data_IF_709971339103
#
_entry.id   IF_709971339103
#
_cell.length_a   1.000
_cell.length_b   1.000
_cell.length_c   1.000
_cell.angle_alpha   90.00
_cell.angle_beta   90.00
_cell.angle_gamma   90.00
#
_symmetry.space_group_name_H-M   'P 1'
#
loop_
_entity.id
_entity.type
_entity.pdbx_description
1 polymer ?
#
# COMPACT_ATOMS: atom_id res chain seq x y z
N UNK A 1 -18.85 15.48 -23.94
CA UNK A 1 -17.49 15.02 -23.70
C UNK A 1 -17.51 14.09 -22.60
N UNK A 2 -16.90 12.92 -22.56
CA UNK A 2 -16.76 12.15 -21.32
C UNK A 2 -15.11 12.44 -20.38
N UNK A 3 -15.93 12.47 -19.25
CA UNK A 3 -14.88 12.73 -17.94
C UNK A 3 -13.25 11.36 -18.33
N UNK A 4 -12.32 12.05 -17.94
CA UNK A 4 -11.54 11.01 -18.82
C UNK A 4 -10.25 11.16 -17.39
N UNK A 5 -11.15 10.22 -15.72
CA UNK A 5 -10.53 10.35 -14.52
C UNK A 5 -8.95 9.65 -15.03
N UNK A 6 -8.05 10.23 -14.16
CA UNK A 6 -6.51 9.46 -13.92
C UNK A 6 -6.47 9.54 -12.44
N UNK A 7 -5.10 8.65 -12.10
CA UNK A 7 -4.78 8.61 -10.71
C UNK A 7 -3.50 9.05 -10.84
N UNK A 8 -3.07 9.87 -9.43
CA UNK A 8 -1.53 9.93 -9.26
C UNK A 8 -1.40 9.45 -7.93
N UNK A 9 0.09 8.69 -7.91
CA UNK A 9 0.52 7.79 -6.73
C UNK A 9 1.48 8.73 -6.29
N UNK A 10 1.72 9.19 -4.91
CA UNK A 10 2.63 9.62 -4.63
C UNK A 10 3.04 9.15 -3.21
N UNK A 11 4.23 8.79 -2.89
CA UNK A 11 5.24 8.31 -1.90
C UNK A 11 6.35 9.02 -1.76
N UNK A 12 6.62 9.85 -0.52
CA UNK A 12 8.23 11.09 -0.04
C UNK A 12 7.94 11.94 -1.89
N UNK A 13 8.96 11.92 -2.27
CA UNK A 13 9.64 12.35 -3.66
C UNK A 13 9.12 11.56 -4.86
N UNK A 14 8.40 10.79 -4.59
CA UNK A 14 8.25 9.93 -6.10
C UNK A 14 6.93 10.17 -6.52
N UNK A 15 6.33 10.22 -7.56
CA UNK A 15 4.82 10.92 -8.52
C UNK A 15 5.23 10.17 -9.51
N UNK A 16 3.68 8.95 -9.67
CA UNK A 16 3.59 8.27 -10.95
C UNK A 16 2.49 9.01 -10.97
N UNK A 17 1.82 8.44 -12.65
CA UNK A 17 0.70 8.49 -13.13
C UNK A 17 -0.13 7.69 -13.68
N UNK A 18 -1.52 7.42 -13.47
CA UNK A 18 -1.88 6.62 -14.55
C UNK A 18 -2.22 7.28 -15.99
N UNK A 19 -2.77 6.05 -17.32
CA UNK A 19 -3.24 6.63 -18.59
C UNK A 19 -4.83 7.05 -17.84
N UNK A 20 -5.39 8.53 -18.80
CA UNK A 20 -6.49 8.71 -18.70
C UNK A 20 -7.55 7.63 -18.72
N UNK A 21 -8.41 7.21 -18.31
CA UNK A 21 -9.52 6.10 -18.41
C UNK A 21 -10.62 6.93 -19.62
N UNK A 22 -10.26 6.96 -20.35
CA UNK A 22 -12.26 7.37 -21.70
C UNK A 22 -12.87 6.78 -21.15
N UNK A 23 -14.42 7.32 -20.62
CA UNK A 23 -15.32 7.04 -20.58
C UNK A 23 -15.87 6.13 -19.87
N UNK A 24 -14.75 6.04 -18.43
CA UNK A 24 -15.08 5.15 -17.01
C UNK A 24 -15.84 5.60 -16.34
N UNK A 25 -16.66 7.35 -16.54
CA UNK A 25 -18.03 7.58 -15.95
C UNK A 25 -17.21 8.10 -14.13
N UNK A 26 -18.01 7.33 -13.21
CA UNK A 26 -17.93 7.35 -11.94
C UNK A 26 -17.36 5.92 -11.32
N UNK A 27 -16.92 5.01 -12.37
CA UNK A 27 -16.15 3.63 -11.91
C UNK A 27 -14.95 3.62 -12.94
N UNK A 28 -13.82 4.33 -12.99
CA UNK A 28 -12.54 4.27 -13.69
C UNK A 28 -11.75 3.03 -13.57
N UNK A 29 -11.81 2.01 -14.00
CA UNK A 29 -10.54 1.18 -13.97
C UNK A 29 -9.50 1.63 -14.50
N UNK A 30 -7.84 1.31 -14.16
CA UNK A 30 -6.58 1.71 -14.80
C UNK A 30 -5.92 0.62 -15.09
N UNK A 31 -5.74 -0.90 -14.08
CA UNK A 31 -5.49 -1.72 -14.11
C UNK A 31 -3.34 -1.63 -14.53
N UNK A 32 -2.92 -0.67 -13.79
CA UNK A 32 -1.97 0.21 -14.35
C UNK A 32 -1.01 -0.59 -12.86
N UNK A 33 0.24 -1.11 -12.90
CA UNK A 33 1.12 -1.41 -11.56
C UNK A 33 2.36 -0.82 -11.68
N UNK A 34 2.81 -0.22 -9.98
CA UNK A 34 4.03 0.94 -10.51
C UNK A 34 4.86 -0.01 -9.29
N UNK A 35 5.87 0.33 -9.37
CA UNK A 35 7.18 -0.16 -8.36
C UNK A 35 7.90 0.91 -7.85
N UNK A 36 7.49 1.52 -6.78
CA UNK A 36 8.00 2.60 -5.45
C UNK A 36 9.03 2.06 -4.87
N UNK A 37 9.92 3.24 -4.58
CA UNK A 37 11.18 2.61 -3.67
C UNK A 37 10.75 3.37 -2.33
N UNK A 38 10.72 2.39 -1.11
CA UNK A 38 10.06 3.19 0.01
C UNK A 38 11.43 3.14 0.78
N UNK A 39 11.96 4.29 1.50
CA UNK A 39 12.61 4.04 2.41
C UNK A 39 12.32 4.62 4.04
N UNK A 40 11.62 5.69 3.93
CA UNK A 40 10.63 5.97 5.35
C UNK A 40 9.40 6.47 5.37
N UNK A 41 8.83 6.17 4.51
CA UNK A 41 7.39 6.96 3.93
C UNK A 41 6.39 5.62 4.80
N UNK A 42 5.38 6.00 5.69
CA UNK A 42 4.48 4.94 6.14
C UNK A 42 3.04 5.50 5.52
N UNK A 43 2.81 6.35 4.29
CA UNK A 43 1.61 6.33 3.92
C UNK A 43 2.29 6.48 1.85
N UNK A 44 0.89 6.09 1.44
CA UNK A 44 0.96 6.50 0.18
C UNK A 44 -0.43 7.52 0.03
N UNK A 45 -0.20 8.27 -0.83
CA UNK A 45 -1.46 9.90 -0.93
C UNK A 45 -1.83 9.06 -2.77
N UNK A 46 -2.67 8.60 -2.87
CA UNK A 46 -3.66 8.54 -4.46
C UNK A 46 -4.80 9.48 -4.60
N UNK A 47 -4.03 11.10 -5.57
CA UNK A 47 -5.40 11.90 -5.86
C UNK A 47 -5.67 11.46 -7.25
N UNK A 48 -7.16 11.23 -7.11
CA UNK A 48 -7.69 11.37 -8.73
C UNK A 48 -8.20 12.66 -9.17
N UNK A 49 -7.71 12.91 -10.50
CA UNK A 49 -7.75 14.18 -11.18
C UNK A 49 -8.74 13.70 -12.34
N UNK A 50 -9.62 14.77 -13.18
CA UNK A 50 -10.00 14.68 -14.41
C UNK A 50 -8.93 15.30 -15.20
N UNK A 51 -8.60 14.90 -16.33
CA UNK A 51 -7.61 15.22 -17.79
C UNK A 51 -8.32 16.53 -18.22
N UNK A 52 -9.44 15.96 -18.39
CA UNK A 52 -10.68 16.80 -19.64
C UNK A 52 -10.89 18.36 -19.17
N UNK A 53 -10.71 18.39 -17.68
CA UNK A 53 -11.17 19.64 -16.85
C UNK A 53 -9.49 20.58 -17.32
N UNK A 54 -9.71 21.68 -17.61
CA UNK A 54 -9.20 22.89 -18.06
C UNK A 54 -7.43 23.18 -16.84
N UNK A 55 -7.82 22.84 -15.82
CA UNK A 55 -7.11 22.87 -14.68
C UNK A 55 -7.02 21.14 -13.85
N UNK A 56 -6.76 19.99 -14.68
CA UNK A 56 -6.64 18.93 -13.73
C UNK A 56 -7.72 18.71 -12.59
N UNK A 57 -8.68 19.04 -12.44
CA UNK A 57 -9.20 19.17 -11.39
C UNK A 57 -9.14 17.92 -10.59
N UNK A 58 -8.83 18.24 -9.03
CA UNK A 58 -8.80 16.74 -7.93
C UNK A 58 -10.00 16.73 -8.09
N UNK A 59 -10.43 15.28 -8.31
CA UNK A 59 -11.71 15.34 -7.43
C UNK A 59 -11.79 14.44 -5.86
N UNK A 60 -10.68 13.66 -5.98
CA UNK A 60 -10.37 13.47 -4.32
C UNK A 60 -8.73 12.90 -4.46
N UNK A 61 -8.79 12.67 -2.63
CA UNK A 61 -7.53 12.06 -2.33
C UNK A 61 -8.17 10.86 -1.59
N UNK A 62 -6.90 9.63 -1.82
CA UNK A 62 -6.72 8.68 -0.79
C UNK A 62 -5.57 8.61 -0.25
N UNK A 63 -5.37 8.14 1.38
CA UNK A 63 -4.45 8.24 1.79
C UNK A 63 -4.33 6.52 2.82
N UNK A 64 -3.42 6.27 2.13
CA UNK A 64 -3.20 4.73 2.70
C UNK A 64 -2.27 4.60 3.25
N UNK A 65 -2.15 3.69 4.75
CA UNK A 65 -0.71 3.12 5.16
C UNK A 65 0.03 2.21 5.00
N UNK A 66 1.14 2.27 4.94
CA UNK A 66 2.13 0.98 4.73
C UNK A 66 2.20 0.21 6.20
N UNK A 67 2.06 0.19 6.74
CA UNK A 67 2.53 -0.21 8.36
C UNK A 67 2.14 -1.80 7.62
N UNK A 68 0.41 -1.91 7.36
CA UNK A 68 0.03 -3.22 7.46
C UNK A 68 0.95 -4.48 6.25
N UNK A 69 0.79 -3.50 5.20
CA UNK A 69 1.81 -4.29 3.72
C UNK A 69 3.19 -4.40 3.83
N UNK A 70 4.01 -3.76 4.85
CA UNK A 70 5.28 -4.00 5.10
C UNK A 70 5.41 -5.35 6.12
N UNK A 71 4.40 -5.36 7.60
CA UNK A 71 4.46 -6.10 8.08
C UNK A 71 3.93 -7.88 7.46
N UNK A 72 2.81 -7.93 6.55
CA UNK A 72 2.29 -9.31 5.89
C UNK A 72 2.67 -8.83 4.59
N UNK A 73 3.94 -8.34 3.95
CA UNK A 73 4.35 -8.45 2.54
C UNK A 73 3.72 -8.33 1.58
N UNK A 74 1.84 -7.91 2.08
CA UNK A 74 0.82 -8.08 0.81
C UNK A 74 -0.13 -7.21 1.25
N UNK A 75 -1.23 -5.63 0.98
CA UNK A 75 -2.14 -5.48 0.98
C UNK A 75 -3.44 -5.96 0.25
N UNK A 76 -4.61 -5.68 0.70
CA UNK A 76 -5.50 -5.04 -0.04
C UNK A 76 -6.34 -4.17 0.32
N UNK A 77 -6.28 -2.83 -0.15
CA UNK A 77 -7.17 -1.42 0.49
C UNK A 77 -8.24 -1.21 -0.09
N UNK A 78 -9.75 -1.14 0.29
CA UNK A 78 -10.40 -0.10 -0.07
C UNK A 78 -10.52 1.17 0.44
N UNK A 79 -9.68 2.15 0.25
CA UNK A 79 -9.38 2.98 0.84
C UNK A 79 -10.76 4.14 0.55
N UNK A 80 -11.02 5.16 0.92
CA UNK A 80 -12.40 6.06 0.73
C UNK A 80 -11.57 7.39 -0.10
N UNK A 81 -12.28 8.04 -0.79
CA UNK A 81 -11.40 8.85 -1.70
C UNK A 81 -12.34 10.50 -0.96
N UNK A 82 -11.25 11.44 -0.45
CA UNK A 82 -12.18 12.46 0.03
C UNK A 82 -11.70 13.65 -0.84
N UNK A 83 -12.46 14.53 -1.10
CA UNK A 83 -12.26 15.54 -1.52
C UNK A 83 -11.54 16.63 -0.73
N UNK A 84 -10.19 17.26 -1.56
CA UNK A 84 -9.67 17.95 -0.72
C UNK A 84 -9.95 19.32 -0.33
N UNK A 85 -11.14 19.99 -0.90
CA UNK A 85 -11.77 21.22 -0.32
C UNK A 85 -12.52 21.20 0.74
N UNK A 86 -13.21 20.11 0.83
CA UNK A 86 -14.26 20.09 1.29
C UNK A 86 -14.74 18.97 2.30
N UNK A 87 -13.58 17.64 2.32
CA UNK A 87 -13.65 16.67 3.09
C UNK A 87 -14.62 15.35 2.95
N UNK A 88 -15.51 16.25 2.12
CA UNK A 88 -16.84 14.84 1.62
C UNK A 88 -15.90 13.67 1.14
N UNK A 89 -16.76 12.73 1.62
CA UNK A 89 -16.19 11.12 0.45
C UNK A 89 -16.95 11.01 -0.71
N UNK A 90 -16.07 10.97 -1.42
CA UNK A 90 -16.79 10.73 -2.93
C UNK A 90 -17.01 9.81 -3.88
N UNK A 91 -16.37 8.68 -3.14
CA UNK A 91 -16.20 7.33 -3.31
C UNK A 91 -15.31 6.25 -2.32
N UNK A 92 -14.86 5.16 -3.08
CA UNK A 92 -13.63 4.35 -2.72
C UNK A 92 -12.55 3.73 -3.78
N UNK A 93 -11.00 3.85 -3.08
CA UNK A 93 -10.41 3.73 -4.44
C UNK A 93 -10.09 2.07 -3.62
N UNK A 94 -9.93 0.73 -4.97
CA UNK A 94 -9.55 -0.44 -4.91
C UNK A 94 -7.81 -0.78 -5.30
N UNK A 95 -7.26 -1.02 -4.43
CA UNK A 95 -6.06 -1.50 -5.20
C UNK A 95 -5.37 -2.66 -4.04
N UNK A 96 -4.14 -2.88 -4.93
CA UNK A 96 -3.47 -4.36 -4.48
C UNK A 96 -1.75 -3.72 -4.06
N UNK A 97 -1.24 -4.07 -2.67
CA UNK A 97 -0.07 -3.49 -2.24
C UNK A 97 0.85 -4.84 -2.40
N UNK A 98 1.70 -4.71 -2.86
CA UNK A 98 3.38 -5.86 -2.49
C UNK A 98 4.31 -5.29 -1.60
N UNK A 99 4.97 -5.25 -0.76
CA UNK A 99 6.15 -4.88 -0.55
C UNK A 99 7.29 -6.35 -0.43
N UNK A 100 8.27 -5.59 -1.11
CA UNK A 100 9.37 -6.76 -0.97
C UNK A 100 10.52 -5.62 -0.07
N UNK A 101 10.83 -6.36 1.05
CA UNK A 101 12.53 -5.69 1.51
C UNK A 101 13.20 -5.94 0.48
N UNK A 102 14.10 -4.92 0.26
CA UNK A 102 15.55 -4.92 -0.70
C UNK A 102 16.35 -5.39 0.31
N UNK A 103 16.63 -6.84 -0.10
CA UNK A 103 17.52 -7.89 0.71
C UNK A 103 18.54 -7.03 0.86
N UNK A 104 19.24 -6.70 2.13
CA UNK A 104 20.70 -6.47 2.00
C UNK A 104 21.40 -7.07 1.43
N UNK A 105 21.83 -6.88 0.35
CA UNK A 105 23.06 -7.48 -0.47
C UNK A 105 24.19 -7.72 0.48
N UNK A 106 24.40 -9.13 1.31
CA UNK A 106 25.36 -9.18 2.05
C UNK A 106 26.54 -8.83 1.05
N UNK A 107 27.68 -7.89 1.78
CA UNK A 107 28.65 -7.74 0.64
C UNK A 107 29.10 -8.61 0.03
N UNK A 108 29.03 -9.17 -1.19
CA UNK A 108 29.65 -10.17 -1.78
C UNK A 108 30.78 -10.19 -1.29
N UNK A 109 31.61 -11.24 -0.64
CA UNK A 109 32.42 -11.11 0.10
C UNK A 109 33.06 -12.10 -1.18
N UNK A 110 34.32 -11.55 -2.18
CA UNK A 110 34.77 -12.21 -3.10
C UNK A 110 35.38 -12.85 -2.65
N UNK A 111 34.78 -14.50 -2.30
CA UNK A 111 35.50 -15.42 -2.01
C UNK A 111 36.65 -15.55 -3.17
N UNK A 112 37.41 -15.08 -3.59
CA UNK A 112 38.67 -15.26 -4.80
C UNK A 112 39.04 -17.02 -3.91
N UNK A 113 38.58 -17.87 -4.70
CA UNK A 113 38.87 -19.09 -4.34
C UNK A 113 39.91 -19.13 -5.54
N UNK A 114 41.16 -18.72 -4.66
CA UNK A 114 42.63 -19.36 -5.86
C UNK A 114 42.48 -20.75 -5.58
N UNK A 115 41.37 -21.41 -6.19
CA UNK A 115 41.47 -23.26 -6.96
C UNK A 115 43.24 -23.13 -7.57
N UNK A 116 43.90 -22.99 -6.82
CA UNK A 116 45.28 -23.68 -7.56
C UNK A 116 45.29 -24.95 -7.35
N UNK A 117 44.62 -26.21 -8.31
CA UNK A 117 45.15 -27.58 -8.24
C UNK A 117 45.42 -28.10 -9.63
N UNK A 118 46.79 -28.26 -9.41
CA UNK A 118 47.51 -29.02 -10.08
C UNK A 118 46.89 -30.97 -9.86
N UNK A 119 46.27 -31.19 -10.84
CA UNK A 119 45.48 -32.50 -10.68
C UNK A 119 45.61 -33.05 -12.38
N UNK A 120 46.03 -34.00 -12.80
CA UNK A 120 46.02 -34.44 -14.41
C UNK A 120 45.27 -35.51 -14.49
N UNK A 121 44.67 -34.94 -15.92
CA UNK A 121 44.46 -35.83 -17.08
C UNK A 121 43.30 -36.94 -16.54
N UNK A 122 42.25 -36.60 -17.52
CA UNK A 122 41.03 -37.77 -17.04
C UNK A 122 39.68 -37.19 -18.03
N UNK A 123 39.69 -37.48 -19.59
CA UNK A 123 38.15 -38.06 -19.94
C UNK A 123 37.31 -36.02 -20.17
N UNK A 124 37.05 -35.79 -21.21
CA UNK A 124 36.41 -34.55 -21.68
C UNK A 124 34.94 -35.35 -22.45
N UNK A 125 34.08 -34.45 -21.60
CA UNK A 125 32.85 -34.32 -21.99
C UNK A 125 32.91 -33.43 -23.20
N UNK A 126 32.58 -33.71 -24.51
CA UNK A 126 32.10 -33.23 -25.91
C UNK A 126 31.11 -32.43 -25.76
N UNK A 127 30.79 -30.91 -25.48
CA UNK A 127 29.80 -29.91 -26.10
C UNK A 127 29.59 -29.77 -27.36
N UNK A 128 28.90 -30.09 -27.94
CA UNK A 128 28.71 -29.50 -29.63
C UNK A 128 28.68 -27.97 -29.24
N UNK A 129 29.59 -26.83 -30.46
CA UNK A 129 29.28 -25.35 -30.65
C UNK A 129 28.18 -25.16 -30.69
N UNK A 130 27.21 -24.07 -30.46
CA UNK A 130 26.71 -23.77 -30.79
C UNK A 130 26.82 -22.54 -31.52
N UNK A 131 26.37 -22.45 -32.79
CA UNK A 131 26.68 -20.87 -33.98
C UNK A 131 26.02 -20.02 -33.80
N UNK A 132 26.84 -18.70 -33.37
CA UNK A 132 26.49 -17.49 -33.15
C UNK A 132 25.85 -17.19 -34.73
N UNK A 133 24.30 -16.97 -34.39
CA UNK A 133 23.65 -16.08 -35.09
C UNK A 133 23.75 -14.50 -35.22
N UNK A 134 24.46 -13.47 -36.09
CA UNK A 134 24.47 -12.08 -35.87
C UNK A 134 23.63 -11.49 -35.67
N UNK A 135 22.45 -11.03 -34.64
CA UNK A 135 21.39 -9.87 -35.11
C UNK A 135 21.78 -8.43 -35.80
N UNK A 136 20.90 -7.93 -36.55
CA UNK A 136 21.40 -6.82 -37.58
C UNK A 136 20.86 -5.86 -36.59
N UNK A 137 21.79 -5.17 -36.64
CA UNK A 137 21.73 -3.61 -35.53
C UNK A 137 20.28 -2.42 -36.13
N UNK A 138 19.41 -2.64 -35.17
CA UNK A 138 18.36 -2.02 -35.26
C UNK A 138 19.03 -0.06 -35.48
N UNK A 139 18.18 0.53 -36.17
CA UNK A 139 18.67 2.07 -36.30
C UNK A 139 17.81 2.60 -35.09
N UNK A 140 18.35 3.31 -34.14
CA UNK A 140 18.24 4.50 -32.99
C UNK A 140 17.40 5.51 -33.90
N UNK A 141 15.92 5.88 -32.87
CA UNK A 141 15.07 7.18 -33.62
C UNK A 141 15.96 8.31 -32.74
N UNK A 142 15.98 9.32 -33.52
CA UNK A 142 17.17 10.25 -33.15
C UNK A 142 15.60 11.04 -32.56
N UNK A 143 15.00 11.26 -31.21
CA UNK A 143 14.01 12.56 -30.74
C UNK A 143 14.51 13.50 -30.41
N UNK A 144 14.88 14.64 -31.08
CA UNK A 144 15.35 15.52 -30.52
C UNK A 144 14.11 16.75 -29.64
N UNK A 145 14.54 16.82 -28.40
CA UNK A 145 13.65 17.34 -27.30
C UNK A 145 13.41 19.31 -27.77
N UNK A 146 12.46 19.30 -27.81
CA UNK A 146 12.02 20.91 -27.72
C UNK A 146 12.70 21.50 -26.52
N UNK A 147 13.43 22.26 -26.64
CA UNK A 147 13.74 23.66 -26.01
C UNK A 147 12.61 24.44 -25.47
N UNK A 148 11.97 24.28 -23.93
CA UNK A 148 11.12 25.06 -23.18
C UNK A 148 12.11 26.67 -22.82
N UNK A 149 11.68 27.69 -23.21
CA UNK A 149 11.85 28.55 -22.44
C UNK A 149 11.92 29.19 -21.42
N UNK A 150 12.98 29.72 -20.66
CA UNK A 150 13.13 30.62 -19.30
C UNK A 150 11.89 31.60 -19.86
N UNK A 151 10.58 31.54 -18.81
CA UNK A 151 10.04 32.78 -18.71
C UNK A 151 9.88 33.65 -17.32
N UNK A 152 10.54 34.24 -17.32
CA UNK A 152 10.62 35.09 -15.72
C UNK A 152 9.23 35.87 -15.90
N UNK A 153 8.69 35.45 -14.64
CA UNK A 153 7.46 36.43 -14.35
C UNK A 153 7.21 36.21 -12.74
N UNK A 154 7.79 37.48 -12.17
CA UNK A 154 6.93 38.06 -10.71
C UNK A 154 6.06 37.12 -9.91
N UNK A 155 6.28 37.08 -8.22
CA UNK A 155 5.85 37.09 -7.30
C UNK A 155 4.61 38.03 -7.58
N UNK A 156 3.57 37.51 -6.68
CA UNK A 156 3.21 38.19 -5.22
C UNK A 156 3.03 37.32 -4.25
N UNK A 157 3.33 37.80 -3.31
CA UNK A 157 2.58 37.45 -1.76
C UNK A 157 0.97 37.63 -1.59
N UNK A 158 0.68 36.32 -0.67
CA UNK A 158 -0.76 36.07 -0.52
C UNK A 158 -0.65 36.79 1.44
N UNK A 159 -1.50 37.87 1.21
CA UNK A 159 -1.74 38.78 2.41
C UNK A 159 -2.27 38.02 3.21
N UNK A 160 -1.85 37.83 4.56
CA UNK A 160 -2.56 37.36 6.00
C UNK A 160 -4.12 37.57 6.47
N UNK A 161 -4.98 36.89 6.16
CA UNK A 161 -6.71 37.61 6.30
C UNK A 161 -6.35 36.81 7.90
N UNK A 162 -6.91 37.54 8.83
CA UNK A 162 -7.38 36.91 10.29
C UNK A 162 -8.39 37.01 10.16
N UNK A 163 -8.92 35.92 10.41
CA UNK A 163 -10.55 35.56 10.68
C UNK A 163 -10.90 34.82 11.82
N UNK A 164 -11.62 35.62 12.92
CA UNK A 164 -12.15 34.87 13.86
C UNK A 164 -13.39 33.96 13.74
N UNK A 165 -12.98 32.78 14.90
CA UNK A 165 -13.83 31.59 14.56
C UNK A 165 -14.03 31.03 16.40
N UNK A 166 -14.84 31.32 16.78
CA UNK A 166 -14.68 30.97 18.13
C UNK A 166 -14.82 29.20 18.42
N UNK A 167 -13.90 28.56 19.57
CA UNK A 167 -14.26 27.24 19.05
C UNK A 167 -15.01 26.92 20.91
N UNK A 168 -15.78 26.30 20.63
CA UNK A 168 -16.78 25.77 21.93
C UNK A 168 -15.08 24.35 22.41
N UNK A 169 -14.86 25.17 23.64
CA UNK A 169 -13.64 24.10 24.65
C UNK A 169 -14.78 22.88 24.85
N UNK A 170 -13.81 21.47 24.37
CA UNK A 170 -14.29 20.30 25.17
C UNK A 170 -13.13 20.26 26.07
N UNK A 171 -13.94 20.09 27.17
CA UNK A 171 -13.40 19.61 28.65
C UNK A 171 -12.36 18.47 28.92
N UNK A 172 -11.23 18.68 28.46
CA UNK A 172 -10.03 18.02 28.79
C UNK A 172 -10.04 16.96 30.36
N UNK A 173 -10.38 16.17 30.03
CA UNK A 173 -10.11 15.27 31.69
C UNK A 173 -8.22 15.47 32.14
N UNK A 174 -8.77 15.46 34.02
CA UNK A 174 -6.99 15.74 34.35
C UNK A 174 -6.47 14.93 34.18
N UNK A 175 -4.92 15.32 33.47
CA UNK A 175 -4.19 14.07 34.12
C UNK A 175 -3.68 12.94 35.39
N UNK A 176 -3.58 11.96 35.60
CA UNK A 176 -3.48 11.32 36.40
C UNK A 176 -2.35 11.70 37.09
N UNK A 177 -1.77 11.35 38.83
CA UNK A 177 -0.78 12.01 38.77
C UNK A 177 0.76 11.42 38.73
N UNK A 178 1.57 11.82 38.48
CA UNK A 178 2.59 11.06 37.84
C UNK A 178 3.42 10.45 39.24
N UNK A 179 3.22 9.42 39.44
CA UNK A 179 3.71 8.53 40.71
C UNK A 179 5.98 8.64 40.75
N UNK A 180 6.03 9.65 41.94
CA UNK A 180 7.04 9.83 42.75
C UNK A 180 8.10 8.48 42.44
N UNK A 181 8.92 8.56 41.07
CA UNK A 181 9.83 7.75 41.91
C UNK A 181 11.42 8.10 42.34
N UNK A 182 11.46 7.65 43.81
CA UNK A 182 12.75 8.35 44.32
C UNK A 182 13.61 8.37 44.14
N UNK A 183 14.68 9.01 44.37
CA UNK A 183 16.34 8.57 43.95
C UNK A 183 16.34 8.53 45.51
N UNK A 184 17.32 7.90 46.10
CA UNK A 184 18.72 8.25 46.56
C UNK A 184 19.93 7.25 46.09
N UNK A 185 20.98 7.81 45.55
CA UNK A 185 22.25 8.51 46.18
C UNK A 185 23.00 7.35 46.92
N UNK A 186 24.25 7.72 46.58
CA UNK A 186 25.59 7.37 46.73
C UNK A 186 26.54 5.90 46.61
N UNK A 187 27.42 6.57 45.85
CA UNK A 187 28.62 5.72 45.85
C UNK A 187 29.47 5.37 47.08
N UNK A 188 29.74 3.92 46.65
CA UNK A 188 30.85 3.22 48.26
C UNK A 188 31.92 2.76 47.28
N UNK A 189 33.27 3.13 47.73
CA UNK A 189 34.45 2.17 47.20
C UNK A 189 34.70 1.27 48.34
N UNK A 190 34.49 0.02 48.79
CA UNK A 190 35.06 -0.90 49.36
C UNK A 190 34.28 -1.94 48.97
N UNK A 191 35.78 -2.96 49.06
CA UNK A 191 35.52 -4.51 48.63
C UNK A 191 34.19 -5.75 49.66
N UNK A 192 33.50 -6.00 49.39
CA UNK A 192 32.84 -7.40 49.84
C UNK A 192 33.48 -7.97 48.72
N UNK A 193 33.40 -10.09 50.13
CA UNK A 193 33.57 -11.03 49.52
C UNK A 193 32.58 -11.63 48.31
N UNK A 194 32.69 -12.15 47.33
CA UNK A 194 31.95 -12.67 46.38
C UNK A 194 30.68 -13.42 47.02
N UNK A 195 29.09 -13.27 46.74
CA UNK A 195 28.23 -14.47 47.46
C UNK A 195 28.15 -15.73 47.13
N UNK A 196 27.92 -16.64 48.33
CA UNK A 196 28.16 -18.08 47.98
C UNK A 196 27.30 -18.31 46.97
N UNK A 197 27.32 -19.33 45.54
CA UNK A 197 26.99 -19.79 44.19
C UNK A 197 25.48 -20.46 44.93
N UNK A 198 24.56 -20.29 45.15
CA UNK A 198 23.05 -21.03 45.14
C UNK A 198 23.35 -21.44 43.50
N UNK A 199 23.21 -22.79 43.53
CA UNK A 199 22.77 -23.45 42.38
C UNK A 199 21.24 -23.16 42.13
N UNK A 200 21.20 -22.80 41.01
CA UNK A 200 19.71 -23.14 40.48
C UNK A 200 19.26 -24.69 40.96
N UNK A 201 17.83 -24.24 41.56
CA UNK A 201 17.14 -25.75 42.30
C UNK A 201 16.00 -25.87 40.75
N UNK A 202 16.46 -26.72 39.80
CA UNK A 202 15.54 -26.93 39.00
C UNK A 202 14.45 -27.70 39.57
N UNK A 203 13.20 -26.61 39.09
CA UNK A 203 11.53 -26.90 39.57
C UNK A 203 11.54 -27.84 38.88
N UNK A 204 11.36 -29.07 39.95
CA UNK A 204 10.66 -30.31 40.17
C UNK A 204 9.37 -29.85 39.06
N UNK A 205 9.25 -29.97 37.57
CA UNK A 205 7.87 -30.53 37.01
C UNK A 205 6.63 -31.07 37.91
N UNK A 206 6.03 -30.20 37.94
CA UNK A 206 4.70 -30.33 38.50
C UNK A 206 4.11 -31.08 37.19
N UNK A 207 2.96 -32.04 37.99
CA UNK A 207 2.50 -32.49 36.62
C UNK A 207 1.09 -31.83 36.24
N UNK A 208 1.22 -31.32 34.85
CA UNK A 208 0.32 -30.79 34.05
C UNK A 208 -1.12 -30.49 34.72
N UNK A 209 -1.84 -29.87 35.45
CA UNK A 209 -3.11 -29.76 35.91
C UNK A 209 -4.28 -30.27 34.75
N UNK A 210 -4.70 -31.15 35.10
CA UNK A 210 -5.60 -31.78 34.21
C UNK A 210 -6.73 -30.70 33.26
N UNK A 211 -7.49 -29.99 34.41
CA UNK A 211 -8.05 -28.76 34.07
C UNK A 211 -7.56 -27.84 33.33
N UNK A 212 -5.98 -27.35 33.07
CA UNK A 212 -5.82 -26.70 32.42
C UNK A 212 -5.79 -26.81 30.76
N UNK A 213 -5.49 -28.27 30.65
CA UNK A 213 -5.91 -28.95 29.58
C UNK A 213 -7.47 -28.70 29.02
N UNK A 214 -8.60 -28.96 29.68
CA UNK A 214 -9.46 -29.05 29.64
C UNK A 214 -9.94 -27.64 29.02
N UNK A 215 -9.79 -26.50 29.66
CA UNK A 215 -9.96 -25.32 29.56
C UNK A 215 -9.38 -24.50 28.23
N UNK A 216 -7.79 -24.88 28.43
CA UNK A 216 -7.40 -24.81 26.54
C UNK A 216 -8.14 -24.85 25.73
N UNK A 217 -8.43 -26.63 25.17
CA UNK A 217 -9.41 -27.29 24.30
C UNK A 217 -10.74 -26.39 23.95
N UNK A 218 -11.12 -25.86 24.91
CA UNK A 218 -12.79 -25.16 25.10
C UNK A 218 -12.49 -23.81 24.42
N UNK A 219 -11.36 -22.74 24.83
CA UNK A 219 -10.84 -21.94 24.22
C UNK A 219 -10.63 -22.05 23.07
N UNK A 220 -9.88 -23.13 22.43
CA UNK A 220 -9.43 -23.29 21.13
C UNK A 220 -10.59 -23.77 20.09
N UNK A 221 -11.46 -24.17 20.57
CA UNK A 221 -12.80 -24.56 19.89
C UNK A 221 -13.86 -23.26 19.60
N UNK A 222 -13.75 -22.15 20.59
CA UNK A 222 -14.86 -20.80 20.72
C UNK A 222 -13.63 -20.18 19.52
N UNK A 223 -12.38 -20.43 19.61
CA UNK A 223 -11.50 -19.58 18.38
C UNK A 223 -12.17 -19.83 17.26
N UNK A 224 -12.12 -21.26 16.63
CA UNK A 224 -11.95 -21.79 15.80
C UNK A 224 -13.57 -21.74 15.44
N UNK A 225 -14.71 -21.21 16.02
CA UNK A 225 -15.86 -21.30 15.78
C UNK A 225 -16.19 -19.76 15.01
N UNK A 226 -14.97 -18.75 15.90
CA UNK A 226 -15.32 -17.29 15.34
C UNK A 226 -14.68 -16.89 14.50
N UNK A 227 -13.36 -17.78 13.64
CA UNK A 227 -12.81 -17.95 12.72
C UNK A 227 -13.94 -18.38 11.48
N UNK A 228 -14.64 -19.25 11.55
CA UNK A 228 -15.41 -20.13 10.58
C UNK A 228 -16.75 -18.90 10.67
N UNK A 229 -17.47 -17.73 11.46
CA UNK A 229 -18.83 -17.51 11.21
C UNK A 229 -17.70 -16.01 10.44
N UNK A 230 -16.71 -15.76 10.79
CA UNK A 230 -15.81 -14.73 9.84
C UNK A 230 -15.43 -15.05 8.57
N UNK A 231 -15.61 -16.64 8.12
CA UNK A 231 -15.29 -16.91 6.53
C UNK A 231 -16.74 -16.76 5.94
N UNK A 232 -17.61 -17.21 6.72
CA UNK A 232 -19.25 -16.88 6.65
C UNK A 232 -19.27 -15.57 6.13
N UNK A 233 -19.49 -14.34 7.33
CA UNK A 233 -19.27 -13.43 6.34
C UNK A 233 -18.72 -12.73 5.63
N UNK A 234 -17.49 -13.13 5.63
CA UNK A 234 -16.54 -12.61 4.09
C UNK A 234 -17.29 -13.34 3.08
N UNK A 235 -17.76 -14.50 2.90
CA UNK A 235 -18.60 -15.03 1.85
C UNK A 235 -19.13 -14.51 1.78
N UNK A 236 -20.40 -14.05 2.46
CA UNK A 236 -21.71 -13.47 2.22
C UNK A 236 -21.61 -11.77 1.84
N UNK A 237 -20.98 -11.74 2.05
CA UNK A 237 -20.12 -9.97 1.81
C UNK A 237 -19.74 -10.12 -0.07
N UNK A 238 -19.20 -10.88 0.17
CA UNK A 238 -18.87 -11.45 -1.30
C UNK A 238 -19.55 -11.60 -2.85
N UNK A 239 -20.56 -12.35 -1.89
CA UNK A 239 -21.46 -13.05 -3.04
C UNK A 239 -22.61 -11.70 -3.06
N UNK A 240 -23.16 -10.99 -1.90
CA UNK A 240 -24.08 -9.80 -2.33
C UNK A 240 -23.24 -8.77 -3.09
N UNK A 241 -21.91 -8.71 -2.95
CA UNK A 241 -21.00 -7.60 -4.13
C UNK A 241 -21.34 -8.36 -5.28
N UNK A 242 -21.18 -9.12 -5.95
CA UNK A 242 -21.47 -10.01 -6.56
C UNK A 242 -22.73 -9.95 -7.48
N UNK A 243 -23.67 -10.23 -6.60
CA UNK A 243 -25.54 -10.00 -7.13
C UNK A 243 -25.95 -8.11 -7.62
N UNK A 244 -25.24 -7.47 -6.69
CA UNK A 244 -25.01 -5.77 -7.02
C UNK A 244 -24.34 -5.78 -8.25
N UNK A 245 -23.69 -5.97 -8.75
CA UNK A 245 -23.01 -6.26 -10.07
C UNK A 245 -23.56 -6.84 -11.07
N UNK A 246 -24.11 -7.97 -10.88
CA UNK A 246 -25.13 -8.33 -11.83
C UNK A 246 -26.43 -7.45 -11.85
N UNK A 247 -26.66 -7.50 -10.79
CA UNK A 247 -28.29 -6.44 -11.05
C UNK A 247 -28.06 -5.36 -11.38
N UNK A 248 -27.12 -4.14 -11.37
CA UNK A 248 -26.36 -3.70 -11.87
C UNK A 248 -26.12 -3.71 -14.05
N UNK A 249 -25.76 -4.83 -14.16
CA UNK A 249 -25.61 -5.16 -15.19
C UNK A 249 -26.93 -5.43 -16.04
N UNK A 250 -27.94 -5.97 -15.47
CA UNK A 250 -29.42 -6.10 -16.05
C UNK A 250 -30.00 -5.10 -16.28
N UNK A 251 -30.08 -3.89 -15.04
CA UNK A 251 -30.45 -2.94 -15.43
C UNK A 251 -29.44 -2.29 -16.53
N UNK A 252 -28.43 -2.44 -16.88
CA UNK A 252 -27.99 -1.29 -17.82
C UNK A 252 -28.82 -2.00 -19.50
N UNK A 253 -28.63 -3.51 -19.38
CA UNK A 253 -29.59 -4.47 -19.70
C UNK A 253 -30.98 -3.93 -20.58
N UNK A 254 -31.57 -3.58 -19.12
CA UNK A 254 -33.29 -2.87 -19.39
C UNK A 254 -33.47 -1.49 -19.93
N UNK A 255 -32.54 -0.79 -19.90
CA UNK A 255 -32.36 0.24 -20.08
C UNK A 255 -31.90 0.51 -21.80
N UNK A 256 -30.99 -0.45 -22.15
CA UNK A 256 -30.47 -0.48 -23.38
C UNK A 256 -31.40 -1.17 -24.37
N UNK A 257 -32.46 -2.00 -23.70
CA UNK A 257 -33.93 -2.42 -24.17
C UNK A 257 -34.67 -1.23 -24.90
N UNK A 258 -35.25 -0.72 -23.61
CA UNK A 258 -36.03 0.72 -23.86
C UNK A 258 -35.59 1.88 -24.64
N UNK A 259 -34.10 1.79 -25.06
CA UNK A 259 -33.96 2.85 -26.29
C UNK A 259 -34.15 2.20 -27.20
N UNK A 260 -34.06 1.37 -27.76
CA UNK A 260 -34.38 0.32 -28.85
C UNK A 260 -35.62 0.34 -28.95
N UNK A 261 -36.66 0.51 -28.53
CA UNK A 261 -38.31 0.69 -28.41
C UNK A 261 -39.13 2.13 -28.91
N UNK A 262 -38.66 3.30 -28.58
CA UNK A 262 -38.88 4.44 -28.96
C UNK A 262 -37.67 4.82 -30.39
N UNK A 263 -38.51 4.11 -31.18
CA UNK A 263 -38.31 4.85 -32.59
C UNK A 263 -38.85 5.73 -32.70
N UNK A 264 -38.76 6.80 -32.14
CA UNK A 264 -39.77 8.04 -32.74
C UNK A 264 -38.60 9.01 -34.17
N UNK A 265 -39.20 9.30 -34.78
CA UNK A 265 -38.71 9.83 -36.05
C UNK A 265 -37.77 11.07 -35.54
N UNK A 266 -37.09 11.51 -36.41
CA UNK A 266 -36.10 12.36 -36.24
C UNK A 266 -36.36 13.52 -36.49
N UNK A 267 -36.20 14.73 -35.81
CA UNK A 267 -36.16 15.95 -35.82
C UNK A 267 -34.79 16.42 -36.26
N UNK A 268 -34.61 16.65 -37.55
CA UNK A 268 -33.17 17.33 -38.02
C UNK A 268 -33.82 18.69 -38.46
N UNK A 269 -33.18 19.17 -36.93
CA UNK A 269 -32.96 21.05 -37.24
C UNK A 269 -31.65 21.26 -37.96
N UNK A 270 -32.19 22.10 -38.93
CA UNK A 270 -31.02 22.70 -40.25
C UNK A 270 -30.99 24.12 -39.22
#
# INVERSE_FOLDING_TARGET
>A
MGEAPYAVVQVGDQEFRTRPHHGGGRDPEWDETFVLRITYENTVEISIRDAHSSHDKCIGVAKINLAKVRLDGRDSHHAPVHSPDSGHQHGHLHLALHFQPEAVQAPAVASQQAAASLGPAGYQCLCPPQQGYPLPAAPAPAYSAPAYSTATAYHPQPQAYACCGAQPHATQPPPAPLGQAQSPAFGIPGGYPAPPSWAPVTPTTAAPDPYAAAAAALAERERQELLRERQEDRRELWEGRRERRELRREEREMWREADYGWGGPGLLFW
#
